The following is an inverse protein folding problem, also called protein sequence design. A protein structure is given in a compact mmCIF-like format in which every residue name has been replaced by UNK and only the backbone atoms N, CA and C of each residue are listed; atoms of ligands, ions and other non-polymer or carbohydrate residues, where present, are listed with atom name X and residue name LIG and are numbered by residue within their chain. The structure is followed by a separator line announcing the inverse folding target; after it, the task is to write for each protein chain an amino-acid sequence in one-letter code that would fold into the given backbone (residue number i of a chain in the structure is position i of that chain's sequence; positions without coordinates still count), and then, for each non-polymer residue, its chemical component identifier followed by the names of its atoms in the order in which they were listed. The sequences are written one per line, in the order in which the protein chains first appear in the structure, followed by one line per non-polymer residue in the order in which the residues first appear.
data_IF_601655845729
#
_entry.id   IF_601655845729
#
_cell.length_a   1.000
_cell.length_b   1.000
_cell.length_c   1.000
_cell.angle_alpha   90.00
_cell.angle_beta   90.00
_cell.angle_gamma   90.00
#
_symmetry.space_group_name_H-M   'P 1'
#
loop_
_entity.id
_entity.type
_entity.pdbx_description
1 polymer ?
#
# COMPACT_ATOMS: atom_id res chain seq x y z
N UNK A 1 5.77 4.26 7.65
CA UNK A 1 4.88 4.00 8.46
C UNK A 1 3.65 3.10 7.60
N UNK A 2 3.29 1.48 8.19
CA UNK A 2 2.38 0.84 7.32
C UNK A 2 1.39 0.58 8.70
N UNK A 3 -0.02 0.76 8.25
CA UNK A 3 -1.22 0.88 8.94
C UNK A 3 -1.95 -0.55 8.30
N UNK A 4 -2.55 -0.84 9.17
CA UNK A 4 -3.43 -2.22 9.15
C UNK A 4 -5.04 -2.20 9.79
N UNK A 5 -6.12 -2.28 9.71
CA UNK A 5 -7.14 -2.45 10.24
C UNK A 5 -7.20 -3.70 10.93
N UNK A 6 -7.27 -4.54 11.50
CA UNK A 6 -7.53 -5.82 12.45
C UNK A 6 -9.30 -6.04 12.30
N UNK A 7 -9.89 -6.81 11.78
CA UNK A 7 -11.37 -7.10 10.87
C UNK A 7 -11.27 -8.58 11.82
N UNK A 8 -12.40 -8.33 12.59
CA UNK A 8 -13.26 -9.88 13.31
C UNK A 8 -13.77 -10.44 12.00
N UNK A 9 -13.52 -11.56 11.44
CA UNK A 9 -13.91 -12.44 10.47
C UNK A 9 -15.07 -13.37 10.68
N UNK A 10 -15.28 -13.58 11.76
CA UNK A 10 -16.95 -13.98 12.35
C UNK A 10 -17.95 -13.53 12.15
N UNK A 11 -17.69 -12.14 12.16
CA UNK A 11 -18.62 -11.13 12.01
C UNK A 11 -19.43 -10.37 10.71
N UNK A 12 -19.65 -11.02 9.81
CA UNK A 12 -20.57 -10.51 8.68
C UNK A 12 -20.24 -8.75 8.78
N UNK A 13 -19.29 -7.68 7.95
CA UNK A 13 -19.58 -6.67 7.89
C UNK A 13 -18.81 -5.72 9.43
N UNK A 14 -18.32 -6.56 9.83
CA UNK A 14 -17.85 -6.12 11.54
C UNK A 14 -17.10 -4.91 11.11
N UNK A 15 -16.96 -3.78 11.87
CA UNK A 15 -16.25 -2.83 12.10
C UNK A 15 -14.74 -3.19 12.59
N UNK A 16 -13.74 -2.84 12.21
CA UNK A 16 -12.03 -2.86 12.71
C UNK A 16 -12.10 -2.65 14.00
N UNK A 17 -11.73 -3.24 15.20
CA UNK A 17 -11.27 -3.24 16.27
C UNK A 17 -10.08 -2.49 16.92
N UNK A 18 -9.49 -2.39 15.81
CA UNK A 18 -8.38 -1.75 16.20
C UNK A 18 -7.66 -1.43 14.62
N UNK A 19 -6.58 -0.52 15.08
CA UNK A 19 -4.99 -0.57 14.05
C UNK A 19 -4.07 -1.18 14.51
N UNK A 20 -2.98 -1.97 13.72
CA UNK A 20 -1.92 -2.60 13.87
C UNK A 20 -1.40 -1.74 13.04
N UNK A 21 0.09 -1.21 13.77
CA UNK A 21 1.13 -0.06 12.76
C UNK A 21 2.19 -0.79 12.82
N UNK A 22 3.00 -1.00 11.53
CA UNK A 22 4.46 -1.28 11.17
C UNK A 22 5.37 -0.23 11.14
N UNK A 23 6.52 0.05 11.95
CA UNK A 23 6.85 1.25 12.21
C UNK A 23 8.47 0.35 11.37
N UNK A 24 9.10 1.01 10.53
CA UNK A 24 10.01 0.39 9.52
C UNK A 24 11.29 0.75 10.00
N UNK A 25 11.76 2.00 10.65
CA UNK A 25 12.70 2.06 10.92
C UNK A 25 13.10 1.29 12.17
N UNK A 26 12.38 0.90 13.06
CA UNK A 26 12.35 0.02 14.49
C UNK A 26 11.93 -1.29 14.08
N UNK A 27 11.44 -1.45 13.49
CA UNK A 27 10.66 -2.74 12.84
C UNK A 27 9.91 -3.65 13.63
N UNK A 28 8.99 -2.54 14.29
CA UNK A 28 8.28 -2.95 15.24
C UNK A 28 6.94 -3.11 15.46
N UNK A 29 5.99 -3.24 15.63
CA UNK A 29 4.47 -3.62 15.45
C UNK A 29 3.61 -2.93 16.63
N UNK A 30 3.09 -2.18 16.64
CA UNK A 30 2.61 -1.42 17.70
C UNK A 30 0.72 -1.64 17.04
N UNK A 31 -0.22 -1.69 18.35
CA UNK A 31 -1.52 -2.19 18.18
C UNK A 31 -2.34 -1.38 19.18
N UNK A 32 -3.22 -0.02 18.42
CA UNK A 32 -4.25 0.39 19.26
C UNK A 32 -5.45 0.27 19.03
N UNK A 33 -6.24 -0.24 19.65
CA UNK A 33 -7.77 -0.65 19.50
C UNK A 33 -8.69 0.83 19.58
N UNK A 34 -9.49 0.24 18.85
CA UNK A 34 -10.50 1.62 18.48
C UNK A 34 -11.96 2.14 19.45
N UNK A 35 -11.53 3.06 19.66
CA UNK A 35 -12.59 4.12 21.04
C UNK A 35 -14.08 3.01 21.08
N UNK A 36 -14.69 2.39 22.22
CA UNK A 36 -15.23 2.03 22.61
C UNK A 36 -15.47 0.25 22.25
N UNK A 37 -14.88 -0.03 22.02
CA UNK A 37 -13.86 -2.09 21.45
C UNK A 37 -14.09 -2.62 22.71
N UNK A 38 -14.79 -3.46 22.93
CA UNK A 38 -14.90 -4.41 24.27
C UNK A 38 -13.76 -4.83 24.33
N UNK A 39 -13.33 -6.00 25.48
CA UNK A 39 -12.27 -7.35 25.60
C UNK A 39 -12.59 -8.23 24.55
N UNK A 40 -13.91 -8.04 24.57
CA UNK A 40 -14.67 -9.78 23.79
C UNK A 40 -14.42 -9.33 22.07
N UNK A 41 -14.08 -7.86 21.46
CA UNK A 41 -14.15 -7.68 20.24
C UNK A 41 -12.72 -7.89 19.94
N UNK A 42 -11.50 -8.42 20.19
CA UNK A 42 -10.38 -7.68 20.12
C UNK A 42 -9.86 -9.69 20.03
N UNK A 43 -8.75 -9.56 19.61
CA UNK A 43 -7.81 -11.29 19.74
C UNK A 43 -7.80 -11.03 21.55
N UNK A 44 -8.17 -12.44 21.36
CA UNK A 44 -8.32 -12.79 22.67
C UNK A 44 -6.43 -12.25 23.86
N UNK A 45 -5.41 -12.46 23.05
CA UNK A 45 -4.30 -12.26 23.24
C UNK A 45 -4.46 -10.26 23.82
N UNK A 46 -5.32 -9.83 23.17
CA UNK A 46 -5.13 -8.26 23.54
C UNK A 46 -6.37 -7.91 24.98
N UNK A 47 -7.49 -8.84 25.01
CA UNK A 47 -8.15 -8.69 25.63
C UNK A 47 -7.84 -8.27 27.27
N UNK A 48 -7.26 -9.08 27.97
CA UNK A 48 -6.61 -8.35 29.37
C UNK A 48 -5.52 -6.97 29.29
N UNK A 49 -5.45 -6.14 28.55
CA UNK A 49 -4.83 -4.90 28.23
C UNK A 49 -5.96 -3.62 28.23
N UNK A 50 -7.46 -4.39 26.92
CA UNK A 50 -8.28 -3.29 27.43
C UNK A 50 -8.81 -3.46 28.95
N UNK A 51 -9.37 -4.87 29.42
CA UNK A 51 -9.83 -4.93 30.49
C UNK A 51 -9.20 -4.25 31.77
N UNK A 52 -7.90 -3.85 31.84
CA UNK A 52 -6.98 -2.79 32.45
C UNK A 52 -7.46 -1.37 32.11
N UNK A 53 -8.56 -1.20 30.93
CA UNK A 53 -8.63 0.07 30.23
C UNK A 53 -7.13 0.38 29.44
N UNK A 54 -6.45 -0.13 28.86
CA UNK A 54 -5.60 0.02 28.08
C UNK A 54 -5.77 0.09 26.35
N UNK A 55 -6.12 0.70 25.72
CA UNK A 55 -6.15 1.02 24.38
C UNK A 55 -4.83 0.28 24.14
N UNK A 56 -3.48 0.50 23.77
CA UNK A 56 -2.94 0.27 23.32
C UNK A 56 -1.77 -0.76 23.83
N UNK A 57 -1.90 -1.96 23.38
CA UNK A 57 -1.52 -3.37 23.58
C UNK A 57 0.02 -2.86 23.81
N UNK A 58 0.53 -3.92 25.05
CA UNK A 58 1.48 -4.10 25.08
C UNK A 58 2.40 -4.96 24.01
N UNK A 59 3.79 -4.33 23.86
CA UNK A 59 4.17 -4.18 22.46
C UNK A 59 4.52 -5.70 22.75
N UNK A 60 5.23 -6.98 23.92
CA UNK A 60 5.37 -8.56 23.72
C UNK A 60 3.87 -8.99 23.37
N UNK A 61 2.40 -8.64 23.30
CA UNK A 61 1.33 -9.35 23.30
C UNK A 61 1.48 -9.24 21.63
N UNK A 62 1.42 -8.00 21.04
CA UNK A 62 1.26 -7.60 19.62
C UNK A 62 2.55 -8.38 18.78
N UNK A 63 3.74 -8.36 19.14
CA UNK A 63 4.51 -9.29 18.75
C UNK A 63 4.16 -10.80 18.40
N UNK A 64 3.99 -11.54 19.48
CA UNK A 64 3.41 -12.65 20.08
C UNK A 64 2.19 -12.86 18.67
N UNK A 65 1.58 -11.62 18.82
CA UNK A 65 0.36 -12.44 17.70
C UNK A 65 0.93 -11.80 16.37
N UNK A 66 1.48 -11.27 16.24
CA UNK A 66 1.93 -11.02 14.59
C UNK A 66 3.18 -12.60 14.35
N UNK A 67 3.74 -12.82 15.35
CA UNK A 67 4.57 -14.19 14.99
C UNK A 67 3.88 -15.63 14.53
N UNK A 68 2.66 -15.66 15.11
CA UNK A 68 1.52 -16.86 15.40
C UNK A 68 1.17 -16.85 13.50
N UNK A 69 1.16 -15.25 12.83
CA UNK A 69 0.55 -15.55 11.52
C UNK A 69 1.75 -14.67 10.42
N UNK A 70 3.02 -14.88 10.61
CA UNK A 70 3.96 -15.02 9.77
C UNK A 70 5.21 -16.17 9.91
N UNK A 71 5.66 -16.62 8.70
CA UNK A 71 6.71 -17.84 8.88
C UNK A 71 7.78 -17.20 9.90
N UNK A 72 8.88 -17.53 10.63
CA UNK A 72 9.84 -17.66 11.48
C UNK A 72 11.18 -17.07 10.70
N UNK A 73 11.73 -16.58 10.92
CA UNK A 73 13.12 -16.36 10.33
C UNK A 73 13.88 -17.44 10.17
N UNK A 74 13.91 -18.34 11.62
CA UNK A 74 14.80 -19.59 11.85
C UNK A 74 14.06 -20.56 10.67
N UNK A 75 13.28 -20.28 10.05
CA UNK A 75 12.55 -21.57 9.41
C UNK A 75 13.54 -22.16 7.94
N UNK A 76 13.84 -23.46 8.05
CA UNK A 76 14.52 -23.93 6.88
C UNK A 76 14.23 -23.50 5.91
N UNK A 77 13.10 -22.72 5.24
CA UNK A 77 13.41 -22.89 3.76
C UNK A 77 12.82 -21.07 3.63
N UNK A 78 13.50 -20.26 4.40
CA UNK A 78 12.57 -19.00 4.65
C UNK A 78 13.05 -18.20 3.10
N UNK A 79 14.42 -18.30 2.84
CA UNK A 79 14.51 -17.89 1.55
C UNK A 79 14.02 -18.36 -0.21
N UNK A 80 13.08 -19.22 0.22
CA UNK A 80 12.36 -19.42 -0.33
C UNK A 80 11.09 -18.78 -1.05
N UNK A 81 10.90 -18.91 0.43
CA UNK A 81 9.36 -18.05 0.69
C UNK A 81 10.07 -16.53 0.99
N UNK A 82 10.80 -15.48 0.95
CA UNK A 82 11.56 -14.32 0.17
C UNK A 82 11.61 -14.43 -0.94
N UNK A 83 11.90 -15.24 -1.92
CA UNK A 83 11.97 -15.33 -3.33
C UNK A 83 10.45 -15.35 -3.78
N UNK A 84 9.29 -16.16 -3.37
CA UNK A 84 8.35 -16.17 -3.70
C UNK A 84 7.04 -14.84 -3.52
N UNK A 85 8.00 -14.09 -2.72
CA UNK A 85 6.88 -12.33 -2.31
C UNK A 85 8.29 -11.44 -3.19
N UNK A 86 9.19 -11.73 -4.35
CA UNK A 86 10.25 -11.34 -4.54
C UNK A 86 10.73 -10.18 -3.53
N UNK A 87 10.92 -10.66 -2.19
CA UNK A 87 11.58 -9.77 -0.90
C UNK A 87 13.20 -10.57 -1.11
N UNK A 88 14.01 -9.18 -0.91
CA UNK A 88 15.54 -9.27 -0.80
C UNK A 88 15.70 -9.29 0.82
N UNK A 89 15.30 -8.74 1.41
CA UNK A 89 15.06 -9.27 3.01
C UNK A 89 13.77 -9.46 3.48
N UNK A 90 14.11 -10.08 4.86
CA UNK A 90 12.90 -10.12 5.53
C UNK A 90 12.21 -9.47 5.65
N UNK A 91 10.80 -9.42 5.53
CA UNK A 91 10.08 -8.28 5.76
C UNK A 91 9.23 -8.61 6.11
N UNK A 92 8.39 -8.66 7.69
CA UNK A 92 7.53 -9.04 8.99
C UNK A 92 5.90 -8.49 8.15
N UNK A 93 5.73 -7.33 7.55
CA UNK A 93 4.73 -6.39 7.26
C UNK A 93 4.32 -6.76 5.71
N UNK A 94 5.32 -7.48 5.29
CA UNK A 94 5.29 -7.70 3.92
C UNK A 94 4.52 -9.22 3.78
N UNK A 95 5.09 -10.24 4.62
CA UNK A 95 5.36 -11.63 4.98
C UNK A 95 3.43 -11.70 5.88
N UNK A 96 2.86 -11.00 6.62
CA UNK A 96 1.99 -10.45 7.22
C UNK A 96 0.87 -10.29 6.36
N UNK A 97 1.06 -9.52 5.15
CA UNK A 97 0.03 -9.10 4.02
C UNK A 97 -0.20 -10.43 3.31
N UNK A 98 0.79 -11.51 2.94
CA UNK A 98 0.99 -12.50 2.37
C UNK A 98 -0.82 -13.73 2.37
N UNK A 99 -0.92 -13.48 3.57
CA UNK A 99 -2.08 -14.10 3.82
C UNK A 99 -2.88 -12.87 4.80
N UNK A 100 -3.09 -12.03 4.60
CA UNK A 100 -3.95 -10.69 4.97
C UNK A 100 -3.99 -11.17 6.70
N UNK A 101 -3.08 -11.45 6.77
CA UNK A 101 -2.86 -11.76 8.62
C UNK A 101 -3.75 -13.05 9.04
N UNK A 102 -4.22 -14.04 8.40
CA UNK A 102 -5.23 -14.71 9.01
C UNK A 102 -4.68 -15.88 9.21
N UNK A 103 -4.78 -16.55 10.80
CA UNK A 103 -4.47 -17.91 11.48
C UNK A 103 -5.02 -18.64 11.67
N UNK A 104 -4.91 -19.92 12.09
CA UNK A 104 -5.33 -20.67 12.91
C UNK A 104 -6.08 -20.67 13.84
N UNK A 105 -5.52 -19.79 14.56
CA UNK A 105 -5.47 -19.30 16.12
C UNK A 105 -6.79 -18.48 16.64
N UNK A 106 -7.45 -17.65 15.46
CA UNK A 106 -8.34 -17.03 15.27
C UNK A 106 -9.02 -16.44 13.90
N UNK A 107 -10.53 -15.74 14.18
CA UNK A 107 -11.23 -15.95 13.21
C UNK A 107 -10.60 -14.26 12.61
N UNK A 108 -9.24 -13.15 13.26
CA UNK A 108 -9.18 -12.10 12.52
C UNK A 108 -8.60 -11.76 11.61
N UNK A 109 -8.37 -11.22 10.66
CA UNK A 109 -7.69 -10.46 9.35
C UNK A 109 -7.30 -9.07 9.06
N UNK A 110 -6.55 -9.20 8.48
CA UNK A 110 -5.77 -7.73 8.14
C UNK A 110 -6.53 -6.90 6.91
N UNK A 111 -6.51 -5.61 7.28
CA UNK A 111 -6.59 -4.85 5.86
C UNK A 111 -5.95 -3.81 6.04
N UNK A 112 -4.78 -3.52 4.97
CA UNK A 112 -3.86 -2.54 5.19
C UNK A 112 -4.78 -1.02 4.82
N UNK A 113 -4.44 0.14 5.41
CA UNK A 113 -4.83 1.82 5.60
C UNK A 113 -4.01 2.15 5.38
N UNK A 114 -3.88 3.05 4.20
CA UNK A 114 -2.89 3.89 3.45
C UNK A 114 -1.64 3.29 3.26
N UNK A 115 -0.07 3.71 2.19
CA UNK A 115 -0.56 4.75 1.26
C UNK A 115 -0.02 3.90 0.05
N UNK A 116 0.22 3.06 -0.09
CA UNK A 116 0.82 1.77 -0.55
C UNK A 116 0.29 2.05 -1.90
N UNK A 117 -1.08 1.86 -1.98
CA UNK A 117 -1.71 2.10 -3.06
C UNK A 117 -2.31 3.58 -3.50
N UNK A 118 -1.98 4.96 -2.64
CA UNK A 118 -1.76 5.97 -3.12
C UNK A 118 -0.94 6.36 -3.80
N UNK A 119 0.24 6.16 -3.85
CA UNK A 119 1.66 6.62 -4.06
C UNK A 119 1.63 5.83 -5.41
N UNK A 120 1.68 4.71 -5.23
CA UNK A 120 1.15 3.98 -6.92
C UNK A 120 0.43 4.19 -7.89
N UNK A 121 -0.83 4.59 -6.88
CA UNK A 121 -2.22 5.32 -8.13
C UNK A 121 -1.70 6.31 -8.88
N UNK A 122 -0.90 7.55 -8.13
CA UNK A 122 -0.44 9.03 -7.83
C UNK A 122 0.51 8.68 -8.68
N UNK A 123 1.59 7.92 -8.66
CA UNK A 123 2.69 7.84 -10.05
C UNK A 123 1.81 7.27 -11.29
N UNK A 124 1.10 6.16 -11.40
CA UNK A 124 0.07 5.29 -12.18
C UNK A 124 -0.36 6.66 -13.26
N UNK A 125 -1.18 7.45 -12.30
CA UNK A 125 -1.87 8.65 -12.73
C UNK A 125 -0.73 9.30 -13.22
N UNK A 126 0.35 9.83 -12.79
CA UNK A 126 1.39 10.78 -13.47
C UNK A 126 1.67 10.04 -14.69
N UNK A 127 1.89 8.85 -14.94
CA UNK A 127 2.18 7.92 -15.87
C UNK A 127 1.36 8.39 -17.33
N UNK A 128 0.57 8.23 -16.88
CA UNK A 128 -0.83 8.29 -17.83
C UNK A 128 -0.96 9.42 -18.53
N UNK A 129 -0.91 10.42 -17.36
CA UNK A 129 -1.21 12.00 -17.58
C UNK A 129 0.43 12.34 -18.55
N UNK A 130 1.29 11.44 -18.16
CA UNK A 130 2.81 11.84 -19.29
C UNK A 130 2.22 11.61 -20.75
N UNK A 131 2.06 10.36 -20.80
CA UNK A 131 2.01 9.66 -21.54
C UNK A 131 1.00 10.30 -22.84
N UNK A 132 -0.10 10.61 -22.04
CA UNK A 132 -1.40 11.35 -22.95
C UNK A 132 -0.84 12.58 -23.64
N UNK A 133 0.06 13.48 -22.60
CA UNK A 133 0.46 14.73 -23.26
C UNK A 133 1.88 14.43 -24.45
N UNK A 134 1.95 13.04 -24.47
CA UNK A 134 3.43 13.16 -25.00
C UNK A 134 2.32 12.31 -26.73
N UNK A 135 1.09 12.35 -26.72
CA UNK A 135 0.43 11.31 -27.78
C UNK A 135 0.38 10.55 -28.17
N UNK A 136 0.57 9.33 -27.21
CA UNK A 136 1.39 8.17 -27.08
C UNK A 136 0.24 7.12 -27.04
N UNK A 137 -0.14 5.74 -27.26
CA UNK A 137 -0.95 4.77 -26.63
C UNK A 137 -0.20 3.97 -25.65
N UNK A 138 -0.82 3.29 -24.82
CA UNK A 138 -0.52 2.85 -24.25
C UNK A 138 0.57 1.54 -24.94
N UNK A 139 0.16 0.68 -25.64
CA UNK A 139 1.33 -0.13 -26.75
C UNK A 139 2.40 0.56 -27.02
N UNK A 140 2.16 1.72 -27.52
CA UNK A 140 3.61 2.21 -27.75
C UNK A 140 4.29 3.27 -27.08
N UNK A 141 4.08 3.27 -25.91
CA UNK A 141 4.71 3.71 -24.60
C UNK A 141 5.47 2.65 -24.03
N UNK A 142 4.72 1.07 -24.14
CA UNK A 142 4.96 -0.32 -23.45
C UNK A 142 6.15 -0.66 -24.61
N UNK A 143 6.05 -0.25 -25.61
CA UNK A 143 7.52 -0.85 -26.92
C UNK A 143 8.50 -0.12 -26.25
N UNK A 144 8.55 1.51 -26.31
CA UNK A 144 9.84 2.27 -25.98
C UNK A 144 10.43 2.03 -25.05
N UNK A 145 8.82 2.16 -23.78
CA UNK A 145 10.05 1.43 -22.31
C UNK A 145 10.62 -0.33 -22.13
N UNK A 146 10.07 -0.65 -23.40
CA UNK A 146 11.04 -2.21 -23.44
C UNK A 146 9.76 -3.17 -22.53
N UNK A 147 8.29 -2.96 -22.45
CA UNK A 147 7.50 -3.74 -21.24
C UNK A 147 6.65 -3.68 -22.26
N UNK A 148 5.50 -5.04 -21.64
CA UNK A 148 4.62 -5.28 -22.41
C UNK A 148 3.04 -4.33 -22.44
N UNK A 149 2.14 -4.06 -22.69
CA UNK A 149 1.42 -3.30 -22.81
C UNK A 149 0.49 -3.88 -21.71
N UNK A 150 0.23 -4.50 -20.87
CA UNK A 150 -0.36 -5.58 -19.55
C UNK A 150 0.08 -4.85 -18.62
N UNK A 151 1.79 -4.82 -18.59
CA UNK A 151 2.00 -4.29 -17.61
C UNK A 151 2.04 -3.18 -17.25
N UNK A 152 2.36 -2.32 -18.84
CA UNK A 152 1.74 -0.83 -18.32
C UNK A 152 0.37 -0.37 -17.77
N UNK A 153 -0.34 -1.21 -18.52
CA UNK A 153 -1.72 -1.00 -18.17
C UNK A 153 -2.09 -1.09 -16.46
N UNK A 154 -1.28 -2.08 -15.82
CA UNK A 154 -1.65 -2.27 -14.47
C UNK A 154 -0.64 -1.61 -13.75
N UNK A 155 0.34 -1.11 -14.36
CA UNK A 155 0.88 0.53 -13.31
C UNK A 155 0.32 1.43 -13.53
N UNK A 156 -0.47 1.83 -14.61
CA UNK A 156 -1.14 2.85 -14.54
C UNK A 156 -2.25 3.21 -14.15
N UNK A 157 -2.88 2.06 -13.91
CA UNK A 157 -4.05 1.71 -12.77
C UNK A 157 -3.63 1.98 -11.47
N UNK A 158 -1.69 1.97 -11.23
CA UNK A 158 -1.68 2.40 -9.66
C UNK A 158 -1.25 0.15 -8.89
N UNK A 159 -1.21 -0.85 -9.97
CA UNK A 159 -0.99 -1.81 -9.40
C UNK A 159 0.71 -2.39 -9.86
N UNK A 160 1.13 -3.31 -8.94
CA UNK A 160 1.87 -3.80 -9.18
C UNK A 160 3.37 -2.82 -8.16
N UNK A 161 5.28 -3.47 -8.19
CA UNK A 161 5.49 -2.35 -7.42
C UNK A 161 6.52 -2.43 -8.89
N UNK A 162 6.52 -1.20 -9.36
CA UNK A 162 7.51 -0.80 -10.42
C UNK A 162 8.87 -0.40 -9.81
N UNK A 163 10.04 -0.94 -10.15
CA UNK A 163 11.73 -0.73 -9.57
C UNK A 163 11.79 0.49 -10.26
N UNK A 164 13.11 1.19 -9.66
CA UNK A 164 13.41 2.63 -10.08
C UNK A 164 14.08 1.89 -11.81
N UNK A 165 14.09 0.91 -11.88
CA UNK A 165 14.81 1.28 -13.72
C UNK A 165 13.86 0.68 -14.42
N UNK A 166 12.58 0.40 -14.16
CA UNK A 166 11.26 0.97 -14.84
C UNK A 166 10.82 2.18 -15.16
N UNK A 167 11.01 2.58 -14.00
CA UNK A 167 10.61 4.05 -13.94
C UNK A 167 11.84 5.50 -15.11
N UNK A 168 12.70 4.71 -14.75
CA UNK A 168 13.92 5.38 -15.17
C UNK A 168 13.58 4.93 -16.98
N UNK A 169 13.28 4.11 -17.54
CA UNK A 169 13.07 2.94 -18.57
C UNK A 169 11.45 4.21 -19.03
N UNK A 170 11.14 4.12 -18.35
CA UNK A 170 9.35 5.54 -18.69
C UNK A 170 9.89 6.69 -19.01
N UNK A 171 10.48 7.23 -18.10
CA UNK A 171 11.45 8.31 -18.14
C UNK A 171 11.35 8.58 -19.52
N UNK A 172 12.84 8.35 -19.71
CA UNK A 172 13.51 8.08 -21.48
C UNK A 172 12.32 8.09 -22.09
N UNK A 173 11.78 7.28 -22.18
CA UNK A 173 10.20 6.42 -23.45
C UNK A 173 9.41 7.58 -23.50
N UNK A 174 8.88 8.64 -22.43
CA UNK A 174 8.71 9.57 -22.41
C UNK A 174 9.45 11.28 -22.89
N UNK A 175 10.58 11.11 -23.08
CA UNK A 175 11.83 12.39 -23.12
C UNK A 175 11.15 13.48 -22.17
N UNK A 176 11.00 12.98 -20.51
CA UNK A 176 10.93 13.66 -19.68
C UNK A 176 11.94 13.51 -18.42
N UNK A 177 11.91 14.16 -17.58
CA UNK A 177 12.72 14.01 -16.26
C UNK A 177 11.25 13.66 -15.33
N UNK A 178 11.69 12.66 -14.84
CA UNK A 178 11.18 12.14 -13.36
C UNK A 178 11.38 12.88 -12.38
N UNK A 179 10.63 13.69 -11.53
CA UNK A 179 10.60 14.02 -10.27
C UNK A 179 9.88 13.14 -9.27
N UNK A 180 9.73 12.66 -8.15
CA UNK A 180 9.37 12.18 -7.46
C UNK A 180 9.24 12.83 -5.73
N UNK A 181 8.23 13.60 -5.18
CA UNK A 181 7.75 14.18 -4.45
C UNK A 181 7.27 13.43 -3.44
N UNK A 182 8.02 13.36 -2.08
CA UNK A 182 6.75 12.61 -0.99
C UNK A 182 6.61 13.99 -0.05
N UNK A 183 4.79 14.01 -0.28
CA UNK A 183 4.37 15.04 0.74
C UNK A 183 3.53 14.46 1.83
N UNK A 184 3.51 14.58 2.82
CA UNK A 184 2.15 14.98 3.91
C UNK A 184 1.11 14.53 3.09
N UNK A 185 0.33 13.78 3.34
CA UNK A 185 -1.22 13.97 3.01
C UNK A 185 -2.05 15.32 3.80
N UNK A 186 -1.70 16.29 2.94
CA UNK A 186 -2.30 17.33 3.14
C UNK A 186 -3.74 16.96 3.59
N UNK A 187 -4.61 17.28 4.60
CA UNK A 187 -5.83 17.25 5.10
C UNK A 187 -6.93 17.92 3.94
N UNK A 188 -6.27 18.71 3.17
CA UNK A 188 -7.08 19.94 1.87
C UNK A 188 -7.27 19.08 0.86
N UNK A 189 -8.70 18.84 0.69
CA UNK A 189 -9.05 18.48 -0.89
C UNK A 189 -8.18 19.06 -1.74
N UNK A 190 -7.92 18.05 -3.09
CA UNK A 190 -7.75 18.76 -4.35
C UNK A 190 -8.70 19.65 -4.97
N UNK A 191 -8.87 21.07 -5.05
CA UNK A 191 -8.72 21.53 -6.08
C UNK A 191 -8.03 21.50 -7.21
N UNK A 192 -8.82 20.72 -8.50
CA UNK A 192 -8.05 20.94 -9.90
C UNK A 192 -8.13 22.26 -10.54
N UNK A 193 -7.47 23.46 -9.93
CA UNK A 193 -7.63 24.81 -10.91
C UNK A 193 -6.87 24.09 -12.34
N UNK A 194 -7.64 24.43 -13.37
CA UNK A 194 -7.32 24.06 -14.90
C UNK A 194 -7.15 25.63 -15.15
N UNK A 195 -6.06 26.45 -15.68
CA UNK A 195 -5.55 27.79 -16.09
C UNK A 195 -5.53 27.20 -17.69
N UNK A 196 -7.08 27.39 -17.85
CA UNK A 196 -7.24 27.10 -19.84
C UNK A 196 -7.31 28.55 -20.07
N UNK A 197 -5.41 28.69 -20.65
CA UNK A 197 -5.28 29.92 -21.59
C UNK A 197 -5.66 29.27 -22.69
N UNK A 198 -7.00 29.45 -23.51
CA UNK A 198 -7.61 28.96 -24.86
C UNK A 198 -6.64 29.85 -25.74
N UNK A 199 -5.63 28.77 -26.31
CA UNK A 199 -5.42 29.11 -28.11
C UNK A 199 -6.23 29.92 -28.77
N UNK A 200 -6.44 31.26 -29.27
CA UNK A 200 -6.78 31.80 -30.21
C UNK A 200 -7.25 30.44 -31.67
N UNK A 201 -8.11 30.73 -31.82
CA UNK A 201 -9.24 30.23 -33.27
C UNK A 201 -8.93 31.57 -33.79
N UNK A 202 -8.81 32.38 -34.61
CA UNK A 202 -9.42 33.11 -35.49
C UNK A 202 -10.02 32.33 -36.82
N UNK A 203 -11.36 32.40 -36.81
CA UNK A 203 -12.21 31.85 -38.23
C UNK A 203 -12.76 33.36 -38.63
N UNK A 204 -11.87 33.23 -40.24
CA UNK A 204 -12.17 34.80 -41.13
C UNK A 204 -13.49 35.18 -41.48
N UNK A 205 -14.24 35.43 -41.42
CA UNK A 205 -15.67 35.86 -42.68
C UNK A 205 -15.53 35.46 -43.64
N UNK A 206 -16.42 35.49 -44.21
CA UNK A 206 -16.86 36.42 -45.57
C UNK A 206 -18.04 37.38 -45.62
#
# INVERSE_FOLDING_TARGET
MRRFEVIDGEKPGAAPCGTLCFDEATRKFSFEAVEGVGPRDVPAMFALALERGERRVPQRLVQAWVEERIAPVSRQNIGEILRAHELEEYDPATLLMSNRGKSTQDGFFLREVGDTFTGARRLGRGVRAARLRAGLTQEELARRAGMSQEALSLLERGGGNPTMKTLERIARALDCSLEITFGEPSAAGVAIEYDGRSGERSDGRP
#
